data_IF_247230290304
#
_entry.id   IF_247230290304
#
_cell.length_a   1.000
_cell.length_b   1.000
_cell.length_c   1.000
_cell.angle_alpha   90.00
_cell.angle_beta   90.00
_cell.angle_gamma   90.00
#
_symmetry.space_group_name_H-M   'P 1'
#
loop_
_entity.id
_entity.type
_entity.pdbx_description
1 polymer ?
#
# COMPACT_ATOMS: atom_id res chain seq x y z
N UNK A 1 14.22 -12.59 12.84
CA UNK A 1 13.44 -13.20 11.65
C UNK A 1 12.85 -13.74 12.82
N UNK A 2 13.22 -14.86 13.84
CA UNK A 2 12.48 -15.62 14.25
C UNK A 2 11.42 -15.18 15.29
N UNK A 3 12.09 -13.94 16.10
CA UNK A 3 10.85 -13.19 16.94
C UNK A 3 10.07 -12.63 16.12
N UNK A 4 10.03 -12.20 14.88
CA UNK A 4 8.99 -11.39 13.76
C UNK A 4 8.26 -12.73 13.59
N UNK A 5 8.36 -14.04 12.92
CA UNK A 5 7.82 -14.91 12.71
C UNK A 5 7.12 -15.46 13.66
N UNK A 6 7.25 -15.86 14.71
CA UNK A 6 6.83 -16.19 16.30
C UNK A 6 5.50 -15.53 16.78
N UNK A 7 5.45 -13.96 16.16
CA UNK A 7 4.56 -12.82 16.65
C UNK A 7 3.65 -12.49 15.78
N UNK A 8 4.00 -13.56 14.13
CA UNK A 8 3.17 -13.39 13.60
C UNK A 8 2.15 -14.36 13.76
N UNK A 9 2.45 -15.91 13.60
CA UNK A 9 1.93 -16.66 14.19
C UNK A 9 1.03 -16.32 15.43
N UNK A 10 1.25 -15.80 16.27
CA UNK A 10 0.64 -15.73 17.54
C UNK A 10 -0.63 -15.19 17.24
N UNK A 11 -0.23 -13.36 16.29
CA UNK A 11 -1.36 -12.94 16.36
C UNK A 11 -2.30 -13.52 15.43
N UNK A 12 -1.78 -14.58 14.15
CA UNK A 12 -2.80 -15.15 13.50
C UNK A 12 -3.34 -16.08 13.94
N UNK A 13 -3.04 -16.60 15.24
CA UNK A 13 -3.73 -17.64 16.07
C UNK A 13 -5.01 -17.05 17.07
N UNK A 14 -4.90 -15.36 17.33
CA UNK A 14 -5.51 -14.85 18.20
C UNK A 14 -6.80 -14.07 17.08
N UNK A 15 -6.13 -13.80 16.20
CA UNK A 15 -7.86 -12.83 15.26
C UNK A 15 -7.92 -14.22 14.07
N UNK A 16 -8.15 -15.44 14.65
CA UNK A 16 -8.48 -16.23 13.53
C UNK A 16 -10.11 -16.67 13.83
N UNK A 17 -10.83 -16.51 14.64
CA UNK A 17 -12.03 -16.45 14.88
C UNK A 17 -12.46 -15.52 13.75
N UNK A 18 -11.86 -14.15 13.74
CA UNK A 18 -12.63 -12.67 12.73
C UNK A 18 -11.23 -12.53 12.12
N UNK A 19 -11.01 -13.43 10.77
CA UNK A 19 -9.90 -13.08 9.89
C UNK A 19 -9.83 -11.39 9.22
N UNK A 20 -9.14 -10.84 8.96
CA UNK A 20 -8.90 -9.49 7.97
C UNK A 20 -9.70 -9.90 6.96
N UNK A 21 -10.60 -9.16 6.64
CA UNK A 21 -11.21 -9.33 5.44
C UNK A 21 -10.39 -8.75 3.90
N UNK A 22 -9.33 -8.05 4.43
CA UNK A 22 -8.61 -7.55 3.64
C UNK A 22 -7.41 -7.11 4.26
N UNK A 23 -6.14 -6.52 3.61
CA UNK A 23 -4.99 -5.80 3.83
C UNK A 23 -4.51 -4.41 2.77
N UNK A 24 -4.26 -3.81 3.07
CA UNK A 24 -3.14 -2.63 2.86
C UNK A 24 -1.69 -2.32 3.30
N UNK A 25 -0.87 -2.21 1.95
CA UNK A 25 0.41 -2.96 2.26
C UNK A 25 1.42 -1.02 1.79
N UNK A 26 2.48 -1.12 2.36
CA UNK A 26 3.03 0.21 1.44
C UNK A 26 3.80 -0.59 0.05
N UNK A 27 3.52 -2.32 0.03
CA UNK A 27 4.12 -2.82 -0.99
C UNK A 27 5.76 -3.04 -1.28
N UNK A 28 6.10 -3.09 -0.10
CA UNK A 28 7.35 -3.83 0.02
C UNK A 28 7.20 -5.49 -0.47
N UNK A 29 8.44 -6.23 -1.62
CA UNK A 29 8.33 -7.40 -1.62
C UNK A 29 8.24 -7.95 -0.74
N UNK A 30 7.30 -9.40 -1.04
CA UNK A 30 7.79 -10.33 -0.16
C UNK A 30 6.09 -10.03 1.18
N UNK A 31 6.04 -9.16 1.31
CA UNK A 31 5.25 -8.88 2.83
C UNK A 31 3.55 -8.80 1.62
N UNK A 32 3.29 -8.64 1.02
CA UNK A 32 1.70 -9.06 0.66
C UNK A 32 1.78 -10.26 0.12
N UNK A 33 2.77 -11.27 0.09
CA UNK A 33 2.36 -12.94 -0.03
C UNK A 33 2.62 -13.57 0.96
N UNK A 34 2.94 -12.83 1.78
CA UNK A 34 3.57 -13.95 3.42
C UNK A 34 2.00 -13.28 4.03
N UNK A 35 1.15 -12.07 3.84
CA UNK A 35 -0.15 -11.86 4.52
C UNK A 35 -1.33 -12.46 3.98
N UNK A 36 -0.90 -12.21 2.60
CA UNK A 36 -2.00 -12.97 1.54
C UNK A 36 -2.17 -14.85 2.21
N UNK A 37 -1.01 -15.27 2.01
CA UNK A 37 -1.47 -16.67 3.04
C UNK A 37 -1.45 -16.60 4.31
N UNK A 38 -1.19 -16.13 4.97
CA UNK A 38 -1.09 -15.94 6.37
C UNK A 38 -2.96 -15.93 6.94
N UNK A 39 -3.83 -15.37 6.21
CA UNK A 39 -5.27 -15.15 6.12
C UNK A 39 -5.98 -15.23 5.14
N UNK A 40 -5.32 -16.08 3.82
CA UNK A 40 -6.39 -16.81 3.02
C UNK A 40 -6.98 -15.44 2.28
N UNK A 41 -6.49 -14.24 2.18
CA UNK A 41 -7.01 -13.22 1.21
C UNK A 41 -6.64 -13.57 -0.22
N UNK A 42 -7.60 -13.22 -1.05
CA UNK A 42 -7.92 -13.26 -2.40
C UNK A 42 -6.91 -12.05 -3.23
N UNK A 43 -6.70 -10.76 -2.26
CA UNK A 43 -5.72 -10.03 -2.99
C UNK A 43 -5.21 -8.96 -1.64
N UNK A 44 -3.85 -8.68 -1.68
CA UNK A 44 -3.37 -7.36 -1.06
C UNK A 44 -3.24 -6.69 -1.45
N UNK A 45 -4.01 -5.07 -1.13
CA UNK A 45 -4.25 -4.02 -1.97
C UNK A 45 -2.52 -3.54 -1.55
N UNK A 46 -1.92 -2.70 -2.35
CA UNK A 46 -0.74 -1.74 -2.15
C UNK A 46 -1.77 0.09 -1.56
N UNK A 47 -1.00 0.50 -0.76
CA UNK A 47 -1.60 2.18 -0.47
C UNK A 47 -1.43 2.92 -1.63
N UNK A 48 -2.05 3.07 -2.41
CA UNK A 48 -2.52 4.27 -3.20
C UNK A 48 -1.76 5.35 -3.16
N UNK A 49 -1.40 5.89 -1.91
CA UNK A 49 -1.11 7.33 -1.51
C UNK A 49 1.12 7.16 -1.73
N UNK A 50 1.12 5.85 -1.34
CA UNK A 50 2.59 5.68 -1.73
C UNK A 50 3.11 5.00 -2.85
N UNK A 51 2.22 4.67 -3.82
CA UNK A 51 2.00 4.10 -4.89
C UNK A 51 2.50 5.77 -5.86
N UNK A 52 1.24 6.61 -5.47
CA UNK A 52 1.60 7.96 -6.29
C UNK A 52 2.85 9.01 -5.81
N UNK A 53 3.99 8.22 -4.33
CA UNK A 53 4.57 8.72 -4.14
C UNK A 53 6.15 8.24 -5.07
N UNK A 54 5.77 6.90 -5.05
CA UNK A 54 7.07 6.03 -6.44
C UNK A 54 6.84 6.78 -7.42
N UNK A 55 5.35 7.24 -7.69
CA UNK A 55 5.59 8.02 -9.57
C UNK A 55 6.04 9.03 -9.23
N UNK A 56 6.08 10.25 -8.08
CA UNK A 56 6.42 11.06 -8.60
C UNK A 56 7.85 11.07 -8.50
N UNK A 57 8.48 9.96 -7.70
CA UNK A 57 9.73 10.00 -7.71
C UNK A 57 10.17 9.82 -9.56
N UNK A 58 9.43 8.49 -10.03
CA UNK A 58 10.02 7.88 -11.65
C UNK A 58 9.25 9.31 -12.17
N UNK A 59 8.35 10.24 -12.16
CA UNK A 59 8.46 10.88 -13.89
C UNK A 59 8.58 12.23 -12.61
N UNK A 60 9.72 13.07 -13.27
CA UNK A 60 10.05 14.36 -12.44
C UNK A 60 8.93 15.28 -12.96
N UNK A 61 8.51 16.30 -12.10
CA UNK A 61 7.76 17.41 -12.55
C UNK A 61 8.44 18.08 -13.84
N UNK A 62 9.54 18.47 -13.55
CA UNK A 62 10.26 19.27 -14.91
C UNK A 62 10.98 18.11 -15.41
N UNK A 63 10.26 17.06 -16.43
CA UNK A 63 11.26 15.97 -17.17
C UNK A 63 10.85 16.76 -18.50
N UNK A 64 12.43 16.90 -19.49
CA UNK A 64 12.33 17.45 -20.55
C UNK A 64 11.46 16.33 -21.70
N UNK A 65 11.38 15.76 -21.57
CA UNK A 65 10.57 14.24 -22.26
C UNK A 65 9.02 14.50 -22.19
N UNK A 66 8.23 14.64 -23.29
CA UNK A 66 6.64 14.59 -23.26
C UNK A 66 6.55 13.41 -22.85
N UNK A 67 6.94 12.67 -23.39
CA UNK A 67 6.04 11.05 -22.82
C UNK A 67 5.72 11.24 -21.15
N UNK A 68 6.68 11.50 -20.05
CA UNK A 68 7.05 11.31 -18.90
C UNK A 68 6.09 12.50 -18.05
N UNK A 69 6.09 13.59 -19.08
CA UNK A 69 5.08 14.95 -18.88
C UNK A 69 3.82 14.11 -18.81
N UNK A 70 3.33 13.63 -19.61
CA UNK A 70 2.00 12.82 -19.98
C UNK A 70 1.40 12.01 -19.58
N UNK A 71 2.56 11.05 -19.26
CA UNK A 71 2.54 9.83 -17.99
C UNK A 71 2.37 10.73 -16.87
N UNK A 72 3.26 11.65 -16.33
CA UNK A 72 2.83 11.86 -14.76
C UNK A 72 1.73 13.18 -14.69
N UNK A 73 0.68 13.21 -15.58
CA UNK A 73 -0.72 13.99 -15.73
C UNK A 73 -1.67 12.85 -15.42
N UNK A 74 -1.40 11.83 -16.40
CA UNK A 74 -2.04 10.53 -15.95
C UNK A 74 -2.17 10.11 -14.71
N UNK A 75 -0.79 9.49 -13.92
CA UNK A 75 -0.65 8.91 -13.12
C UNK A 75 -0.82 9.52 -11.62
N UNK A 76 -0.44 10.76 -11.50
CA UNK A 76 -0.33 11.22 -10.14
C UNK A 76 -1.83 11.65 -9.30
N UNK A 77 -2.53 11.88 -10.12
CA UNK A 77 -4.39 11.92 -9.46
C UNK A 77 -4.71 10.44 -9.25
N UNK A 78 -3.99 9.61 -8.44
CA UNK A 78 -4.21 8.05 -8.18
C UNK A 78 -5.52 8.06 -7.34
N UNK A 79 -5.16 9.21 -6.16
CA UNK A 79 -6.25 9.00 -5.15
C UNK A 79 -7.68 9.93 -5.25
N UNK A 80 -7.47 10.74 -6.40
CA UNK A 80 -8.74 11.01 -7.11
C UNK A 80 -9.91 9.73 -7.05
N UNK A 81 -8.73 8.53 -7.43
CA UNK A 81 -10.04 7.42 -8.41
C UNK A 81 -10.84 7.68 -7.42
N UNK A 82 -11.99 6.94 -7.36
CA UNK A 82 -13.07 6.87 -5.98
C UNK A 82 -14.02 6.16 -6.08
N UNK A 83 -14.42 5.16 -7.75
CA UNK A 83 -15.46 5.14 -8.48
C UNK A 83 -14.98 3.96 -9.64
N UNK A 84 -15.35 2.92 -9.99
CA UNK A 84 -15.20 1.76 -11.38
C UNK A 84 -15.27 3.18 -12.54
N UNK A 85 -15.58 4.04 -13.01
CA UNK A 85 -15.77 5.08 -14.05
C UNK A 85 -14.66 6.03 -13.85
N UNK A 86 -13.72 6.15 -12.42
CA UNK A 86 -12.77 6.84 -12.17
C UNK A 86 -11.14 5.96 -12.63
N UNK A 87 -11.39 4.85 -12.46
CA UNK A 87 -10.72 3.53 -12.61
C UNK A 87 -10.61 3.23 -14.26
N UNK A 88 -11.83 3.20 -14.98
CA UNK A 88 -11.86 3.00 -16.49
C UNK A 88 -10.83 4.38 -17.34
N UNK A 89 -11.56 5.31 -16.87
CA UNK A 89 -10.75 6.62 -17.57
C UNK A 89 -9.20 6.79 -17.20
N UNK A 90 -8.78 6.07 -15.95
CA UNK A 90 -7.34 5.85 -15.77
C UNK A 90 -6.80 4.91 -17.10
N UNK A 91 -7.41 3.63 -17.12
CA UNK A 91 -6.87 2.45 -17.46
C UNK A 91 -7.13 3.19 -19.00
N UNK A 92 -8.13 4.02 -19.65
CA UNK A 92 -8.37 4.37 -20.95
C UNK A 92 -7.07 5.26 -21.29
N UNK A 93 -6.79 6.53 -20.60
CA UNK A 93 -5.52 7.20 -20.49
C UNK A 93 -4.45 6.35 -20.55
N UNK A 94 -4.22 5.33 -19.56
CA UNK A 94 -2.96 5.05 -19.79
C UNK A 94 -2.83 4.06 -21.13
N UNK A 95 -3.70 3.45 -21.57
CA UNK A 95 -3.78 2.85 -23.30
C UNK A 95 -3.48 3.68 -24.29
N UNK A 96 -3.79 4.58 -24.25
CA UNK A 96 -3.60 5.95 -25.01
C UNK A 96 -2.57 6.62 -25.19
N UNK A 97 -1.82 6.47 -23.95
CA UNK A 97 -0.26 7.07 -23.73
C UNK A 97 0.49 5.74 -24.05
N UNK A 98 0.36 4.81 -23.99
CA UNK A 98 0.97 3.24 -24.28
C UNK A 98 0.83 3.28 -25.94
N UNK A 99 -0.42 3.36 -26.77
CA UNK A 99 -0.24 3.46 -28.11
C UNK A 99 0.85 4.63 -28.34
N UNK A 100 0.76 5.40 -27.88
CA UNK A 100 1.66 6.84 -28.44
C UNK A 100 3.42 6.84 -27.94
N UNK A 101 3.82 6.42 -27.16
CA UNK A 101 4.59 6.85 -26.53
C UNK A 101 5.40 4.96 -26.08
N UNK A 102 4.75 4.09 -26.52
CA UNK A 102 4.59 2.66 -25.55
C UNK A 102 6.26 2.25 -26.47
N UNK A 103 7.21 2.83 -27.37
CA UNK A 103 8.15 2.55 -27.96
C UNK A 103 9.16 2.84 -26.91
N UNK A 104 9.18 4.20 -26.23
CA UNK A 104 10.07 4.12 -25.29
C UNK A 104 10.13 3.14 -23.88
N UNK A 105 9.24 2.60 -23.87
CA UNK A 105 9.20 1.32 -22.80
C UNK A 105 10.39 0.35 -23.12
N UNK A 106 10.60 0.29 -24.46
CA UNK A 106 11.43 -0.88 -25.12
C UNK A 106 12.32 -0.36 -25.72
N UNK A 107 13.29 0.52 -25.78
CA UNK A 107 14.09 1.72 -26.06
C UNK A 107 15.46 0.93 -25.33
N UNK A 108 16.80 0.51 -25.55
CA UNK A 108 17.78 0.26 -24.87
C UNK A 108 19.19 1.08 -24.97
N UNK A 109 19.64 1.66 -23.89
CA UNK A 109 21.09 2.00 -24.52
C UNK A 109 22.39 0.82 -23.86
N UNK A 110 23.52 0.79 -24.71
CA UNK A 110 24.43 0.00 -24.58
C UNK A 110 25.79 0.98 -24.17
N UNK A 111 26.62 0.25 -23.02
CA UNK A 111 28.29 0.80 -22.92
C UNK A 111 28.61 1.07 -24.00
N UNK A 112 29.33 2.39 -23.84
CA UNK A 112 30.38 3.11 -24.37
C UNK A 112 31.77 1.89 -24.41
N UNK A 113 32.26 1.49 -25.48
CA UNK A 113 33.79 0.44 -25.07
C UNK A 113 34.49 1.45 -24.39
N UNK A 114 35.03 0.96 -23.08
CA UNK A 114 36.08 1.34 -22.29
C UNK A 114 35.28 2.12 -20.97
N UNK A 115 34.27 1.81 -21.27
CA UNK A 115 32.86 3.08 -19.79
C UNK A 115 33.22 2.15 -18.44
N UNK A 116 34.27 1.07 -18.50
CA UNK A 116 33.88 0.07 -17.14
C UNK A 116 32.75 -0.33 -16.80
N UNK A 117 31.34 -0.11 -17.72
CA UNK A 117 30.50 -0.57 -17.24
C UNK A 117 29.96 -2.22 -17.49
N UNK A 118 30.06 -3.12 -16.47
CA UNK A 118 29.49 -4.19 -16.84
C UNK A 118 28.27 -4.43 -17.34
N UNK A 119 27.75 -4.18 -17.40
CA UNK A 119 25.90 -3.98 -17.69
C UNK A 119 26.08 -3.96 -19.32
N UNK A 120 25.85 -4.95 -20.13
CA UNK A 120 25.37 -5.41 -21.53
C UNK A 120 24.34 -3.99 -22.09
N UNK A 121 23.64 -3.72 -21.54
CA UNK A 121 22.75 -2.80 -21.81
C UNK A 121 21.52 -2.42 -19.98
N UNK A 122 20.89 -1.41 -20.43
CA UNK A 122 19.97 -0.79 -19.97
C UNK A 122 18.48 -0.36 -20.56
N UNK A 123 17.33 -0.50 -20.06
CA UNK A 123 16.40 0.39 -20.76
C UNK A 123 16.58 2.02 -20.60
N UNK A 124 16.44 2.63 -21.65
CA UNK A 124 16.86 4.09 -21.68
C UNK A 124 16.13 4.90 -20.65
N UNK A 125 14.99 4.86 -21.11
CA UNK A 125 13.84 5.16 -20.40
C UNK A 125 13.33 4.81 -19.01
N UNK A 126 14.41 4.30 -18.09
CA UNK A 126 14.30 3.30 -17.01
C UNK A 126 13.05 4.02 -16.16
N UNK A 127 13.31 4.53 -15.30
CA UNK A 127 11.92 5.34 -14.69
C UNK A 127 10.47 5.87 -15.26
N UNK A 128 10.42 6.01 -16.53
CA UNK A 128 9.45 5.56 -17.61
C UNK A 128 8.84 4.41 -17.75
N UNK A 129 9.34 3.64 -17.63
CA UNK A 129 8.82 2.41 -17.68
C UNK A 129 8.84 1.50 -16.43
N UNK A 130 9.58 2.11 -15.07
CA UNK A 130 9.11 1.21 -13.85
C UNK A 130 7.84 2.25 -13.27
N UNK A 131 7.32 3.41 -13.98
CA UNK A 131 6.23 3.84 -13.52
C UNK A 131 4.88 3.50 -14.19
N UNK A 132 5.15 3.14 -15.63
CA UNK A 132 4.35 2.48 -16.32
C UNK A 132 3.84 1.43 -16.32
N UNK A 133 4.80 0.12 -15.47
CA UNK A 133 4.58 -1.26 -14.84
C UNK A 133 3.96 -0.88 -13.78
N UNK A 134 4.15 0.21 -12.93
CA UNK A 134 3.69 -0.01 -11.60
C UNK A 134 2.28 -0.09 -11.58
N UNK A 135 1.64 0.28 -12.35
CA UNK A 135 -0.08 0.44 -13.01
C UNK A 135 -0.30 -0.53 -13.47
N UNK A 136 0.29 -0.99 -14.94
CA UNK A 136 -0.39 -1.86 -15.38
C UNK A 136 0.11 -3.10 -15.62
N UNK A 137 1.18 -3.55 -14.32
CA UNK A 137 1.20 -5.38 -14.31
C UNK A 137 0.06 -5.60 -13.30
N UNK A 138 -0.10 -5.35 -12.49
CA UNK A 138 -0.85 -6.12 -11.11
C UNK A 138 -2.01 -4.57 -11.13
N UNK A 139 -2.78 -4.09 -11.49
CA UNK A 139 -3.60 -3.70 -11.53
C UNK A 139 -4.59 -3.65 -10.29
N UNK A 140 -4.94 -5.20 -10.40
CA UNK A 140 -6.01 -5.92 -9.25
C UNK A 140 -5.32 -5.65 -8.13
N UNK A 141 -4.15 -5.06 -7.64
CA UNK A 141 -3.57 -5.15 -6.23
C UNK A 141 -3.29 -3.61 -5.84
N UNK A 142 -4.18 -2.59 -6.74
CA UNK A 142 -4.54 -1.55 -6.87
C UNK A 142 -5.55 -1.09 -6.91
N UNK A 143 -6.44 -0.43 -6.38
CA UNK A 143 -8.13 -0.36 -6.47
C UNK A 143 -8.81 -1.16 -5.99
N UNK A 144 -8.14 -2.20 -5.69
CA UNK A 144 -9.22 -3.28 -4.96
C UNK A 144 -10.52 -3.18 -3.77
N UNK A 145 -9.97 -2.09 -3.22
CA UNK A 145 -11.20 -0.88 -2.26
C UNK A 145 -12.05 -0.47 -3.48
N UNK A 146 -12.25 -0.48 -4.71
CA UNK A 146 -13.96 -0.06 -5.32
C UNK A 146 -14.69 -1.27 -5.33
N UNK A 147 -14.29 -2.57 -5.62
CA UNK A 147 -15.02 -3.50 -5.44
C UNK A 147 -15.55 -3.76 -3.79
N UNK A 148 -14.22 -3.98 -3.09
CA UNK A 148 -14.69 -4.16 -1.51
C UNK A 148 -14.29 -2.79 -0.63
N UNK A 149 -15.10 -2.19 -0.34
CA UNK A 149 -15.09 -1.13 0.82
C UNK A 149 -14.71 -1.39 1.89
N UNK A 150 -14.68 -2.34 2.41
CA UNK A 150 -13.93 -2.96 3.66
C UNK A 150 -12.59 -2.43 3.68
N UNK A 151 -11.71 -2.56 2.72
CA UNK A 151 -10.58 -2.00 2.54
C UNK A 151 -10.59 -0.81 2.28
N UNK A 152 -9.51 0.02 3.09
CA UNK A 152 -9.10 1.06 2.68
C UNK A 152 -8.44 1.76 1.45
N UNK A 153 -8.49 2.35 0.91
CA UNK A 153 -7.54 3.20 -0.49
C UNK A 153 -6.39 3.15 0.30
N UNK A 154 -5.99 4.01 1.16
CA UNK A 154 -4.74 4.23 2.26
C UNK A 154 -4.29 3.82 3.92
N UNK A 155 -3.29 3.15 4.03
CA UNK A 155 -2.78 3.23 5.28
C UNK A 155 -2.29 4.41 5.80
N UNK A 156 -2.44 5.75 5.70
CA UNK A 156 -1.81 6.94 6.14
C UNK A 156 -2.26 6.83 7.77
N UNK A 157 -3.28 6.17 8.03
CA UNK A 157 -4.49 6.29 9.74
C UNK A 157 -3.98 5.86 10.43
N UNK A 158 -2.46 4.81 9.74
CA UNK A 158 -1.72 3.89 10.46
C UNK A 158 -0.12 4.80 10.91
N UNK A 159 -0.12 5.42 9.81
CA UNK A 159 1.89 6.57 9.94
C UNK A 159 1.52 7.18 11.27
N UNK A 160 0.54 7.94 11.72
CA UNK A 160 0.41 8.56 12.82
C UNK A 160 0.55 7.70 13.75
N UNK A 161 -0.33 6.33 14.13
CA UNK A 161 -0.24 5.38 14.70
C UNK A 161 1.40 5.00 15.23
N UNK A 162 1.94 4.86 13.93
CA UNK A 162 3.33 3.94 14.04
C UNK A 162 3.75 5.29 14.36
N UNK A 163 3.80 6.64 14.19
CA UNK A 163 5.00 7.67 14.95
C UNK A 163 4.43 7.95 16.76
N UNK A 164 3.53 7.39 17.03
CA UNK A 164 3.01 7.88 18.23
C UNK A 164 3.74 6.14 19.10
N UNK A 165 3.95 5.25 18.44
CA UNK A 165 4.33 3.87 18.99
C UNK A 165 6.13 4.19 19.00
N UNK A 166 6.37 4.23 17.85
CA UNK A 166 8.03 4.64 17.76
C UNK A 166 8.88 5.74 18.60
N UNK A 167 7.80 7.22 19.03
CA UNK A 167 8.50 7.56 19.87
C UNK A 167 8.52 6.83 21.34
N UNK A 168 7.85 5.98 21.38
CA UNK A 168 7.90 4.92 22.89
C UNK A 168 9.04 3.45 22.20
N UNK A 169 10.36 4.13 22.10
CA UNK A 169 11.74 3.30 22.28
C UNK A 169 11.75 3.02 23.68
N UNK A 170 12.19 1.23 23.28
CA UNK A 170 12.16 0.70 24.50
C UNK A 170 10.93 0.34 25.94
N UNK A 171 9.87 0.08 24.60
CA UNK A 171 8.19 -0.10 25.68
C UNK A 171 8.09 -1.90 25.54
N UNK A 172 8.20 -2.35 26.22
CA UNK A 172 7.88 -4.09 26.71
C UNK A 172 6.64 -4.51 25.36
N UNK A 173 6.82 -5.24 24.91
CA UNK A 173 5.99 -5.81 23.70
C UNK A 173 4.75 -6.12 24.21
N UNK A 174 4.24 -6.59 25.45
CA UNK A 174 2.92 -7.21 25.78
C UNK A 174 2.33 -5.43 26.67
N UNK A 175 3.21 -4.41 26.34
CA UNK A 175 2.40 -3.12 26.83
C UNK A 175 2.57 -2.25 25.35
N UNK A 176 2.71 -2.79 24.05
CA UNK A 176 2.28 -2.42 22.80
C UNK A 176 0.96 -3.40 22.69
N UNK A 177 1.04 -4.37 22.56
CA UNK A 177 -0.10 -4.82 22.31
C UNK A 177 -1.58 -4.53 23.51
N UNK A 178 -1.34 -3.86 24.53
CA UNK A 178 -2.25 -3.46 25.47
C UNK A 178 -2.79 -2.13 25.17
N UNK A 179 -1.38 -0.96 24.43
CA UNK A 179 -1.91 -0.25 23.92
C UNK A 179 -2.98 -0.36 22.66
N UNK A 180 -2.42 -0.86 21.98
CA UNK A 180 -3.02 -1.50 20.60
C UNK A 180 -4.50 -1.75 20.86
N UNK A 181 -4.66 -2.75 21.65
CA UNK A 181 -6.00 -3.51 21.89
C UNK A 181 -6.92 -1.99 22.35
N UNK A 182 -6.29 -1.57 23.13
CA UNK A 182 -7.30 -0.62 24.05
C UNK A 182 -7.47 0.37 23.19
N UNK A 183 -6.74 0.89 22.07
CA UNK A 183 -6.86 1.45 20.59
C UNK A 183 -8.19 1.31 20.21
N UNK A 184 -8.31 -0.14 19.97
CA UNK A 184 -9.06 -0.52 19.11
C UNK A 184 -10.49 -0.70 19.90
N UNK A 185 -10.44 -1.34 20.95
CA UNK A 185 -11.71 -1.25 21.56
C UNK A 185 -12.51 0.11 21.11
N UNK A 186 -11.32 1.31 21.72
CA UNK A 186 -12.29 2.82 21.73
C UNK A 186 -12.62 3.04 20.15
N UNK A 187 -11.78 3.31 19.49
CA UNK A 187 -11.46 3.36 18.40
C UNK A 187 -13.14 3.63 17.70
N UNK A 188 -13.47 2.95 18.05
CA UNK A 188 -14.98 2.41 17.35
C UNK A 188 -16.20 2.89 18.18
N UNK A 189 -15.38 3.49 19.20
CA UNK A 189 -16.58 4.59 20.24
C UNK A 189 -16.18 5.53 20.11
N UNK A 190 -16.99 6.69 19.03
CA UNK A 190 -16.96 8.12 18.64
C UNK A 190 -17.33 9.30 19.80
N UNK A 191 -18.28 8.60 20.50
CA UNK A 191 -19.05 9.17 21.79
C UNK A 191 -18.48 9.07 23.23
N UNK A 192 -18.14 10.15 23.83
CA UNK A 192 -18.28 9.58 25.36
C UNK A 192 -19.46 8.62 25.97
N UNK A 193 -20.77 8.76 25.91
CA UNK A 193 -21.66 7.95 26.26
C UNK A 193 -21.90 6.32 25.77
N UNK A 194 -21.10 6.26 24.75
CA UNK A 194 -20.83 4.97 24.30
C UNK A 194 -19.59 4.24 24.56
N UNK A 195 -18.31 5.29 25.36
CA UNK A 195 -17.22 4.67 25.89
C UNK A 195 -18.04 4.01 27.14
N UNK A 196 -19.00 4.59 27.88
CA UNK A 196 -19.42 4.79 29.15
C UNK A 196 -20.26 2.78 28.86
N UNK A 197 -21.36 3.10 28.10
CA UNK A 197 -21.67 1.93 27.91
C UNK A 197 -21.06 0.94 27.91
N UNK A 198 -19.66 1.08 27.01
CA UNK A 198 -19.12 -0.25 27.08
C UNK A 198 -18.32 -0.80 28.51
N UNK A 199 -17.96 0.20 29.18
CA UNK A 199 -17.08 0.27 30.46
C UNK A 199 -18.14 -0.71 31.28
N UNK A 200 -19.70 0.20 31.27
CA UNK A 200 -20.60 -0.77 32.40
C UNK A 200 -20.58 -2.21 31.68
N UNK A 201 -21.02 -2.48 30.49
CA UNK A 201 -20.95 -3.91 29.89
C UNK A 201 -19.46 -4.77 30.12
N UNK A 202 -18.58 -3.95 30.21
CA UNK A 202 -16.96 -5.16 30.56
C UNK A 202 -17.44 -5.33 32.19
N UNK A 203 -17.68 -4.27 33.09
CA UNK A 203 -18.09 -4.57 34.77
C UNK A 203 -18.49 -5.64 34.53
N UNK A 204 -20.07 -6.00 33.87
CA UNK A 204 -20.62 -6.91 34.13
C UNK A 204 -20.42 -8.48 33.48
N UNK A 205 -19.81 -8.11 32.62
CA UNK A 205 -18.65 -9.59 32.34
C UNK A 205 -17.55 -10.00 33.14
N UNK A 206 -16.88 -9.64 33.84
CA UNK A 206 -16.40 -9.37 34.68
C UNK A 206 -17.04 -9.83 36.31
N UNK A 207 -17.75 -9.71 36.66
CA UNK A 207 -18.41 -9.79 37.58
C UNK A 207 -19.60 -10.45 37.40
N UNK A 208 -19.63 -11.67 36.74
CA UNK A 208 -20.95 -12.60 36.14
C UNK A 208 -22.19 -12.59 37.03
#
# INVERSE_FOLDING_TARGET
>A
MAAVQADLISIATLIRPTPPEGAVTDGKPGIGEVIKGMFHLSVVQRCVVHVERDLKNYLPLHSPLLATQKLREICIPLTKVKTQADYNQLYFSLAMWESEYGYLLKERSHPILGSGVKRRWWYTHGNLRRAWRLLNRDPSSLFHFLDNPIVPSTNNSLEGVNRHLYRRVGMSRGKQISIMCWKLAFSRLKTPRRRKLLWDKWKRLLNP
#
